data_IF_005723189256
#
_entry.id   IF_005723189256
#
_cell.length_a   1.000
_cell.length_b   1.000
_cell.length_c   1.000
_cell.angle_alpha   90.00
_cell.angle_beta   90.00
_cell.angle_gamma   90.00
#
_symmetry.space_group_name_H-M   'P 1'
#
loop_
_entity.id
_entity.type
_entity.pdbx_description
1 polymer ?
#
# COMPACT_ATOMS: atom_id res chain seq x y z
N UNK A 1 46.65 -70.61 3.88
CA UNK A 1 47.23 -69.76 4.75
C UNK A 1 47.49 -69.22 3.90
N UNK A 2 46.27 -67.69 4.62
CA UNK A 2 45.94 -66.46 4.82
C UNK A 2 47.11 -65.51 3.79
N UNK A 3 45.97 -64.36 4.02
CA UNK A 3 46.23 -62.96 2.96
C UNK A 3 45.86 -62.66 1.78
N UNK A 4 44.03 -62.53 1.78
CA UNK A 4 43.60 -60.90 2.94
C UNK A 4 44.72 -59.79 2.51
N UNK A 5 44.08 -59.01 1.72
CA UNK A 5 44.24 -57.64 1.64
C UNK A 5 43.97 -56.69 0.35
N UNK A 6 42.59 -56.02 0.87
CA UNK A 6 42.15 -54.71 0.40
C UNK A 6 42.39 -54.11 -1.28
N UNK A 7 41.36 -53.93 -1.85
CA UNK A 7 40.54 -52.83 -2.30
C UNK A 7 39.30 -53.01 -3.13
N UNK A 8 38.50 -52.45 -1.94
CA UNK A 8 37.49 -52.14 -2.06
C UNK A 8 37.35 -50.77 -2.36
N UNK A 9 37.80 -49.98 -3.77
CA UNK A 9 37.55 -48.90 -3.85
C UNK A 9 35.88 -48.19 -3.77
N UNK A 10 35.37 -48.58 -1.99
CA UNK A 10 34.33 -47.53 -2.32
C UNK A 10 34.43 -46.29 -2.63
N UNK A 11 33.61 -45.94 -3.75
CA UNK A 11 34.06 -44.56 -4.54
C UNK A 11 32.56 -43.93 -3.84
N UNK A 12 33.15 -43.63 -2.85
CA UNK A 12 32.20 -42.64 -1.56
C UNK A 12 32.52 -40.88 -2.88
N UNK A 13 31.33 -40.91 -3.61
CA UNK A 13 30.87 -39.85 -4.06
C UNK A 13 30.06 -39.32 -2.93
N UNK A 14 30.91 -38.80 -2.34
CA UNK A 14 30.16 -37.25 -1.59
C UNK A 14 29.84 -36.45 -2.23
N UNK A 15 28.19 -36.57 -2.75
CA UNK A 15 27.67 -35.44 -3.09
C UNK A 15 27.38 -34.45 -1.93
N UNK A 16 28.30 -33.69 -1.59
CA UNK A 16 28.13 -32.63 -1.23
C UNK A 16 27.02 -31.54 -1.38
N UNK A 17 25.59 -32.03 -1.75
CA UNK A 17 24.41 -31.27 -1.52
C UNK A 17 25.57 -29.99 -0.59
N UNK A 18 25.63 -29.10 -1.51
CA UNK A 18 26.07 -27.46 -1.48
C UNK A 18 25.21 -27.07 -0.43
N UNK A 19 25.05 -27.00 0.31
CA UNK A 19 23.96 -25.72 1.38
C UNK A 19 24.49 -24.57 1.17
N UNK A 20 24.29 -23.45 0.17
CA UNK A 20 24.88 -22.59 0.65
C UNK A 20 24.19 -21.79 1.75
N UNK A 21 24.86 -21.55 2.39
CA UNK A 21 24.80 -20.94 3.72
C UNK A 21 23.90 -19.67 2.89
N UNK A 22 22.88 -19.30 3.84
CA UNK A 22 22.08 -18.02 3.49
C UNK A 22 22.66 -16.83 3.60
N UNK A 23 23.24 -15.77 3.63
CA UNK A 23 23.91 -14.88 3.42
C UNK A 23 22.85 -13.41 3.65
N UNK A 24 23.00 -13.40 4.95
CA UNK A 24 21.96 -12.25 5.51
C UNK A 24 22.50 -10.99 5.13
N UNK A 25 21.60 -10.13 4.48
CA UNK A 25 22.13 -8.84 4.82
C UNK A 25 21.83 -7.52 3.68
N UNK A 26 21.69 -6.67 3.17
CA UNK A 26 21.35 -5.26 2.35
C UNK A 26 20.94 -6.29 0.56
N UNK A 27 20.15 -6.57 -0.09
CA UNK A 27 20.38 -7.12 -1.54
C UNK A 27 20.16 -6.21 -2.52
N UNK A 28 20.05 -4.93 -2.12
CA UNK A 28 20.05 -3.44 -3.02
C UNK A 28 20.91 -2.39 -3.56
N UNK A 29 21.59 -3.05 -4.48
CA UNK A 29 22.58 -2.00 -5.03
C UNK A 29 22.74 -0.09 -4.82
N UNK A 30 21.56 0.29 -5.10
CA UNK A 30 21.24 1.43 -4.33
C UNK A 30 21.36 1.83 -3.23
N UNK A 31 21.95 1.07 -2.13
CA UNK A 31 22.05 1.31 -0.69
C UNK A 31 23.60 1.49 -0.31
N UNK A 32 24.07 2.36 0.54
CA UNK A 32 25.11 2.56 1.10
C UNK A 32 25.98 0.68 1.73
N UNK A 33 25.00 0.65 1.97
CA UNK A 33 25.47 -0.82 2.83
C UNK A 33 25.04 -2.52 1.98
N UNK A 34 25.19 -1.91 0.88
CA UNK A 34 24.58 -2.96 -0.21
C UNK A 34 25.80 -4.27 -0.44
N UNK A 35 25.40 -5.60 -0.06
CA UNK A 35 26.51 -6.41 0.00
C UNK A 35 26.09 -7.98 -1.28
N UNK A 36 26.65 -7.81 -1.85
CA UNK A 36 26.66 -8.46 -3.12
C UNK A 36 26.58 -9.89 -2.84
N UNK A 37 27.07 -10.07 -1.80
CA UNK A 37 26.73 -12.18 -1.20
C UNK A 37 25.63 -12.01 -0.59
N UNK A 38 24.39 -11.08 -0.33
CA UNK A 38 23.40 -11.29 0.40
C UNK A 38 22.20 -11.55 -0.61
N UNK A 39 21.99 -13.18 0.02
CA UNK A 39 20.96 -13.77 -0.74
C UNK A 39 19.83 -13.78 -0.02
N UNK A 40 19.62 -13.07 1.34
CA UNK A 40 18.44 -13.11 2.05
C UNK A 40 18.57 -11.40 2.62
N UNK A 41 17.29 -10.72 2.13
CA UNK A 41 17.25 -9.46 2.84
C UNK A 41 16.59 -9.38 4.25
N UNK A 42 17.30 -8.67 4.90
CA UNK A 42 17.17 -8.48 6.85
C UNK A 42 16.53 -7.44 6.76
N UNK A 43 16.26 -5.94 5.83
CA UNK A 43 15.86 -5.12 5.99
C UNK A 43 16.59 -3.69 6.51
N UNK A 44 18.07 -4.63 6.35
CA UNK A 44 19.13 -3.20 6.82
C UNK A 44 19.65 -2.06 5.75
N UNK A 45 19.04 -2.21 4.63
CA UNK A 45 19.59 -1.30 3.84
C UNK A 45 19.21 -0.19 4.37
N UNK A 46 20.75 0.85 4.25
CA UNK A 46 20.62 2.42 4.30
C UNK A 46 20.75 2.75 3.33
N UNK A 47 19.76 4.07 3.20
CA UNK A 47 19.47 4.94 2.05
C UNK A 47 19.95 6.34 2.07
N UNK A 48 20.27 7.06 0.95
CA UNK A 48 20.42 8.27 1.16
C UNK A 48 19.14 8.75 0.88
N UNK A 49 18.75 9.87 1.61
CA UNK A 49 17.43 11.03 1.37
C UNK A 49 17.36 11.21 0.29
N UNK A 50 16.25 10.72 -0.26
CA UNK A 50 15.59 10.97 -1.69
C UNK A 50 14.54 11.74 -1.26
N UNK A 51 14.03 12.89 -2.67
CA UNK A 51 13.29 13.60 -3.28
C UNK A 51 13.40 13.85 -4.86
N UNK A 52 11.76 13.66 -4.51
CA UNK A 52 11.25 14.03 -6.21
C UNK A 52 10.10 14.73 -6.26
N UNK A 53 9.90 15.27 -7.47
CA UNK A 53 8.84 16.07 -7.82
C UNK A 53 7.98 15.30 -8.86
N UNK A 54 6.86 15.92 -8.97
CA UNK A 54 5.25 15.57 -9.70
C UNK A 54 5.91 15.81 -11.08
N UNK A 55 6.41 15.22 -12.16
CA UNK A 55 6.58 15.10 -13.55
C UNK A 55 5.83 16.12 -14.06
N UNK A 56 4.22 16.23 -13.52
CA UNK A 56 3.17 17.10 -13.79
C UNK A 56 1.89 17.24 -12.60
N UNK A 57 0.98 17.94 -12.37
CA UNK A 57 -0.28 18.23 -11.85
C UNK A 57 -1.23 18.83 -12.01
N UNK A 58 -2.22 18.12 -11.72
CA UNK A 58 -3.63 18.80 -12.72
C UNK A 58 -4.59 19.34 -12.10
N UNK A 59 -5.45 20.32 -12.02
CA UNK A 59 -6.11 20.19 -11.21
C UNK A 59 -7.59 19.18 -10.87
N UNK A 60 -8.33 18.58 -10.29
CA UNK A 60 -9.14 18.05 -10.55
C UNK A 60 -10.52 18.97 -10.44
N UNK A 61 -11.78 18.11 -11.18
CA UNK A 61 -13.37 18.46 -10.41
C UNK A 61 -13.46 19.07 -9.52
N UNK A 62 -13.77 20.07 -9.35
CA UNK A 62 -14.63 20.10 -7.77
C UNK A 62 -15.35 18.99 -7.08
N UNK A 63 -16.32 18.09 -7.55
CA UNK A 63 -17.12 17.10 -7.42
C UNK A 63 -15.87 16.36 -6.32
N UNK A 64 -14.50 16.06 -6.85
CA UNK A 64 -13.94 15.41 -5.95
C UNK A 64 -12.51 15.96 -4.94
N UNK A 65 -13.27 17.11 -4.35
CA UNK A 65 -12.77 17.85 -3.77
C UNK A 65 -11.93 17.37 -2.10
N UNK A 66 -12.44 15.75 -2.06
CA UNK A 66 -12.13 15.25 -0.79
C UNK A 66 -11.82 13.80 -1.12
N UNK A 67 -11.26 13.82 -2.47
CA UNK A 67 -10.23 12.26 -2.73
C UNK A 67 -9.67 11.23 -1.88
N UNK A 68 -10.29 10.25 -1.26
CA UNK A 68 -9.45 9.83 -0.66
C UNK A 68 -8.45 8.79 -0.75
N UNK A 69 -9.18 7.70 -1.56
CA UNK A 69 -8.40 6.40 -2.38
C UNK A 69 -8.07 6.75 -3.93
N UNK A 70 -6.97 5.63 -4.73
CA UNK A 70 -6.71 5.96 -5.80
C UNK A 70 -6.40 4.43 -6.32
N UNK A 71 -7.34 3.71 -7.51
CA UNK A 71 -6.85 2.56 -7.93
C UNK A 71 -6.56 2.87 -9.56
N UNK A 72 -5.25 1.99 -9.93
CA UNK A 72 -5.43 1.77 -11.31
C UNK A 72 -6.16 0.64 -11.85
N UNK A 73 -7.08 0.93 -12.84
CA UNK A 73 -7.71 -0.45 -13.18
C UNK A 73 -8.00 -0.36 -14.89
N UNK A 74 -8.23 -1.12 -15.10
CA UNK A 74 -8.75 -1.14 -17.07
C UNK A 74 -8.35 0.61 -17.83
N UNK A 75 -6.99 0.31 -17.75
CA UNK A 75 -6.67 1.16 -18.00
C UNK A 75 -7.12 3.11 -17.85
N UNK A 76 -7.97 3.09 -16.74
CA UNK A 76 -7.79 4.09 -15.95
C UNK A 76 -7.96 4.27 -14.57
N UNK A 77 -8.13 5.79 -13.82
CA UNK A 77 -7.79 5.99 -12.52
C UNK A 77 -8.57 6.16 -11.89
N UNK A 78 -9.25 5.13 -10.87
CA UNK A 78 -10.19 4.96 -10.09
C UNK A 78 -10.71 5.75 -8.65
N UNK A 79 -11.58 6.57 -8.32
CA UNK A 79 -11.06 7.08 -7.11
C UNK A 79 -12.73 7.76 -6.10
N UNK A 80 -12.75 7.83 -5.25
CA UNK A 80 -13.96 7.85 -3.81
C UNK A 80 -13.60 9.41 -3.44
N UNK A 81 -14.80 9.80 -2.94
CA UNK A 81 -14.56 10.71 -1.76
C UNK A 81 -14.63 10.42 -0.51
N UNK A 82 -14.38 11.25 0.87
CA UNK A 82 -14.17 10.46 1.57
C UNK A 82 -15.68 10.53 2.81
N UNK A 83 -16.78 11.46 2.16
CA UNK A 83 -17.90 11.67 3.18
C UNK A 83 -18.76 11.58 2.01
N UNK A 84 -20.18 11.23 2.62
CA UNK A 84 -21.25 11.58 2.05
C UNK A 84 -21.22 10.47 0.44
N UNK A 85 -20.93 11.22 -0.45
CA UNK A 85 -20.65 10.81 -1.89
C UNK A 85 -20.01 9.28 -1.63
N UNK A 86 -21.52 8.76 -2.45
CA UNK A 86 -21.61 7.00 -2.72
C UNK A 86 -20.99 6.67 -4.57
N UNK A 87 -20.03 8.05 -5.23
CA UNK A 87 -20.41 7.18 -6.63
C UNK A 87 -18.72 7.25 -6.52
N UNK A 88 -18.48 5.48 -7.36
CA UNK A 88 -16.80 5.95 -7.87
C UNK A 88 -16.52 6.71 -9.42
N UNK A 89 -15.75 7.82 -9.06
CA UNK A 89 -15.36 8.28 -10.20
C UNK A 89 -14.09 7.70 -11.22
N UNK A 90 -14.01 7.30 -12.54
CA UNK A 90 -13.18 6.89 -13.51
C UNK A 90 -12.52 8.30 -14.10
N UNK A 91 -11.29 8.02 -14.08
CA UNK A 91 -10.43 9.78 -14.55
C UNK A 91 -9.49 8.90 -15.50
N UNK A 92 -9.61 9.88 -16.67
CA UNK A 92 -8.29 9.78 -17.32
C UNK A 92 -6.78 10.21 -17.00
N UNK A 93 -6.00 9.60 -17.81
CA UNK A 93 -4.59 8.99 -16.81
C UNK A 93 -3.85 10.30 -16.81
N UNK A 94 -4.11 11.04 -18.40
CA UNK A 94 -3.80 12.42 -18.44
C UNK A 94 -4.03 13.85 -18.35
N UNK A 95 -5.39 13.98 -18.36
CA UNK A 95 -5.78 15.03 -18.10
C UNK A 95 -6.47 15.04 -16.82
N UNK A 96 -6.88 13.94 -16.55
CA UNK A 96 -7.67 13.71 -14.63
C UNK A 96 -8.93 13.87 -15.02
N UNK A 97 -9.67 14.21 -16.23
CA UNK A 97 -11.01 14.73 -16.41
C UNK A 97 -12.08 13.20 -15.86
N UNK A 98 -13.16 13.55 -15.04
CA UNK A 98 -14.36 12.41 -14.88
C UNK A 98 -14.48 11.85 -16.35
N UNK A 99 -14.19 10.21 -16.67
CA UNK A 99 -14.39 9.85 -17.97
C UNK A 99 -15.99 8.98 -17.81
N UNK A 100 -15.98 8.60 -16.64
CA UNK A 100 -17.47 8.11 -16.28
C UNK A 100 -17.50 8.34 -14.43
N UNK A 101 -18.75 7.87 -13.81
CA UNK A 101 -19.21 8.17 -12.69
C UNK A 101 -19.93 6.92 -12.43
N UNK A 102 -20.05 6.32 -11.10
CA UNK A 102 -21.07 4.88 -11.03
C UNK A 102 -21.48 5.02 -9.46
N UNK A 103 -22.66 5.56 -9.09
CA UNK A 103 -23.41 5.86 -7.85
C UNK A 103 -23.51 4.41 -7.44
N UNK A 104 -23.13 4.05 -5.95
CA UNK A 104 -23.42 2.80 -5.06
C UNK A 104 -24.64 2.89 -4.43
N UNK A 105 -25.72 2.39 -5.13
CA UNK A 105 -27.09 2.49 -4.57
C UNK A 105 -27.33 1.59 -2.92
N UNK A 106 -27.44 2.03 -2.04
CA UNK A 106 -28.13 1.10 -0.94
C UNK A 106 -26.80 1.02 -0.25
N UNK A 107 -26.02 1.72 -0.31
CA UNK A 107 -24.58 1.90 0.91
C UNK A 107 -24.61 3.68 1.22
N UNK A 108 -24.01 3.45 2.61
CA UNK A 108 -23.78 4.94 3.21
C UNK A 108 -22.30 4.72 2.96
N UNK A 109 -22.07 6.48 2.77
CA UNK A 109 -20.38 6.79 2.74
C UNK A 109 -20.40 7.41 4.03
N UNK A 110 -20.10 7.07 5.15
CA UNK A 110 -19.33 7.95 6.38
C UNK A 110 -17.93 8.06 6.70
N UNK A 111 -17.04 7.22 6.24
CA UNK A 111 -15.39 7.56 6.49
C UNK A 111 -14.76 7.25 5.42
N UNK A 112 -15.30 7.30 4.05
CA UNK A 112 -15.02 6.09 3.15
C UNK A 112 -12.99 6.23 2.72
N UNK A 113 -12.48 5.40 2.84
CA UNK A 113 -11.07 5.28 3.06
C UNK A 113 -10.72 4.14 2.06
N UNK A 114 -9.64 4.74 1.12
CA UNK A 114 -8.87 4.03 0.28
C UNK A 114 -9.81 2.83 -0.68
N UNK A 115 -9.12 2.92 -1.71
CA UNK A 115 -9.85 1.90 -3.26
C UNK A 115 -8.83 0.58 -3.55
N UNK A 116 -8.69 -0.57 -3.12
CA UNK A 116 -8.05 -1.50 -3.92
C UNK A 116 -8.70 -2.56 -4.75
N UNK A 117 -7.88 -3.81 -4.90
CA UNK A 117 -8.34 -4.53 -6.16
C UNK A 117 -8.15 -6.06 -6.21
N UNK A 118 -8.65 -6.90 -6.48
CA UNK A 118 -8.59 -8.47 -6.76
C UNK A 118 -9.20 -8.72 -8.48
N UNK A 119 -8.71 -9.91 -8.82
CA UNK A 119 -9.49 -9.93 -10.17
C UNK A 119 -10.84 -10.18 -10.56
N UNK A 120 -11.46 -10.09 -9.45
CA UNK A 120 -13.32 -10.08 -9.22
C UNK A 120 -13.96 -8.65 -8.89
N UNK A 121 -13.27 -8.56 -7.53
CA UNK A 121 -13.96 -7.33 -6.84
C UNK A 121 -13.04 -5.98 -6.75
N UNK A 122 -13.52 -5.22 -6.94
CA UNK A 122 -13.16 -4.04 -5.94
C UNK A 122 -13.31 -3.92 -4.22
N UNK A 123 -12.45 -3.21 -3.89
CA UNK A 123 -13.21 -2.86 -2.77
C UNK A 123 -12.88 -1.42 -2.04
N UNK A 124 -13.65 -0.97 -1.57
CA UNK A 124 -13.71 0.57 -0.77
C UNK A 124 -14.12 0.17 0.95
N UNK A 125 -12.85 0.68 1.75
CA UNK A 125 -12.73 0.96 3.07
C UNK A 125 -13.91 1.92 3.47
N UNK A 126 -15.26 1.93 4.58
CA UNK A 126 -15.39 2.48 5.35
C UNK A 126 -14.96 1.96 7.01
N UNK A 127 -14.02 2.70 6.81
CA UNK A 127 -13.14 2.53 8.36
C UNK A 127 -12.58 3.51 8.50
N UNK A 128 -12.80 5.08 8.04
CA UNK A 128 -11.93 6.23 8.92
C UNK A 128 -12.62 6.31 10.76
N UNK A 129 -11.59 6.56 11.35
CA UNK A 129 -11.90 6.96 12.62
C UNK A 129 -11.32 7.42 13.44
N UNK A 130 -10.78 9.12 12.87
CA UNK A 130 -10.05 9.82 13.21
C UNK A 130 -10.96 11.18 13.75
N UNK A 131 -12.35 11.54 13.98
CA UNK A 131 -12.96 12.00 15.01
C UNK A 131 -13.07 12.26 16.24
N UNK A 132 -13.29 10.76 17.07
CA UNK A 132 -13.48 10.03 18.46
C UNK A 132 -12.84 8.83 18.55
N UNK A 133 -12.29 8.75 17.61
CA UNK A 133 -11.94 7.05 17.38
C UNK A 133 -12.40 5.58 18.25
N UNK A 134 -13.73 5.78 18.08
CA UNK A 134 -14.68 4.90 18.71
C UNK A 134 -15.22 4.29 17.89
N UNK A 135 -15.54 4.18 16.44
CA UNK A 135 -16.42 3.41 15.39
C UNK A 135 -16.50 2.33 15.76
N UNK A 136 -17.27 1.28 15.98
CA UNK A 136 -17.63 -0.28 16.07
C UNK A 136 -18.34 -0.95 14.44
N UNK A 137 -18.08 0.17 14.01
CA UNK A 137 -19.12 -0.04 12.39
C UNK A 137 -17.99 -0.16 11.21
N UNK A 138 -17.39 -0.79 11.02
CA UNK A 138 -16.00 -0.69 10.48
C UNK A 138 -16.23 -1.69 9.29
N UNK A 139 -15.98 -1.26 8.33
CA UNK A 139 -16.74 -2.64 7.27
C UNK A 139 -15.72 -1.98 5.93
N UNK A 140 -15.43 -2.95 4.80
CA UNK A 140 -15.00 -2.71 3.72
C UNK A 140 -16.33 -3.49 2.89
N UNK A 141 -16.37 -2.29 1.70
CA UNK A 141 -17.31 -2.78 0.63
C UNK A 141 -16.60 -3.87 -0.35
N UNK A 142 -17.61 -4.82 -0.94
CA UNK A 142 -16.42 -5.11 -1.79
C UNK A 142 -17.57 -5.75 -2.86
N UNK A 143 -17.33 -5.48 -4.10
CA UNK A 143 -18.38 -5.01 -5.81
C UNK A 143 -17.70 -5.99 -6.63
N UNK A 144 -18.74 -6.57 -7.16
CA UNK A 144 -18.10 -7.43 -8.19
C UNK A 144 -17.78 -6.99 -9.63
N UNK A 145 -16.74 -6.45 -9.83
CA UNK A 145 -16.23 -5.71 -11.04
C UNK A 145 -17.12 -5.68 -12.11
N UNK A 146 -18.01 -6.91 -13.00
CA UNK A 146 -18.82 -7.45 -14.06
C UNK A 146 -19.96 -6.49 -13.88
N UNK A 147 -20.59 -6.26 -12.52
CA UNK A 147 -21.69 -5.35 -12.32
C UNK A 147 -21.62 -4.26 -12.26
N UNK A 148 -20.79 -3.82 -12.01
CA UNK A 148 -20.15 -1.77 -11.44
C UNK A 148 -21.10 -1.15 -12.64
N UNK A 149 -21.39 -1.29 -13.60
CA UNK A 149 -21.88 -0.69 -15.21
C UNK A 149 -23.30 -0.43 -15.25
N UNK A 150 -24.08 -1.61 -14.54
CA UNK A 150 -25.38 -2.65 -15.08
C UNK A 150 -26.00 -2.13 -13.24
N UNK A 151 -25.54 -2.75 -12.62
CA UNK A 151 -26.37 -2.72 -11.29
C UNK A 151 -25.20 -3.87 -9.96
N UNK A 152 -24.19 -2.69 -9.38
CA UNK A 152 -23.43 -3.07 -8.44
C UNK A 152 -24.09 -4.13 -7.61
N UNK A 153 -23.42 -5.31 -7.31
CA UNK A 153 -23.72 -6.33 -6.73
C UNK A 153 -23.08 -6.06 -5.61
N UNK A 154 -23.11 -6.04 -4.29
CA UNK A 154 -21.98 -5.40 -3.26
C UNK A 154 -22.12 -6.05 -2.27
N UNK A 155 -21.19 -6.66 -1.48
CA UNK A 155 -21.55 -7.55 -0.25
C UNK A 155 -20.33 -6.64 0.66
N UNK A 156 -20.02 -6.84 2.12
CA UNK A 156 -19.72 -6.32 3.08
C UNK A 156 -19.25 -7.45 3.75
N UNK A 157 -17.63 -6.82 4.04
CA UNK A 157 -16.59 -7.19 5.22
C UNK A 157 -16.66 -6.33 6.62
N UNK A 158 -16.93 -7.07 7.51
CA UNK A 158 -17.38 -6.29 8.49
C UNK A 158 -16.12 -6.21 9.61
N UNK A 159 -15.46 -5.66 10.18
CA UNK A 159 -14.20 -5.88 11.31
C UNK A 159 -14.17 -5.24 12.37
N UNK A 160 -13.70 -5.52 13.15
CA UNK A 160 -12.90 -5.07 14.54
C UNK A 160 -11.40 -5.30 14.27
N UNK A 161 -10.76 -3.91 15.37
CA UNK A 161 -9.19 -4.39 15.54
C UNK A 161 -9.02 -5.04 16.83
N UNK A 162 -8.15 -6.07 16.72
CA UNK A 162 -8.19 -7.33 17.79
C UNK A 162 -7.81 -6.73 19.05
N UNK A 163 -7.31 -5.16 19.15
CA UNK A 163 -6.56 -5.02 20.51
C UNK A 163 -7.36 -3.60 20.76
N UNK A 164 -8.30 -3.57 20.07
CA UNK A 164 -9.37 -2.39 20.57
C UNK A 164 -10.26 -2.71 21.21
N UNK A 165 -9.91 -2.40 22.83
CA UNK A 165 -10.78 -2.75 23.94
C UNK A 165 -11.27 -1.71 24.02
N UNK A 166 -11.40 -0.64 24.55
CA UNK A 166 -11.24 0.72 24.55
C UNK A 166 -12.48 1.52 23.70
N UNK A 167 -13.46 2.30 23.49
CA UNK A 167 -14.32 3.01 22.48
C UNK A 167 -14.70 3.97 23.45
N UNK A 168 -13.99 4.74 24.03
CA UNK A 168 -14.08 5.94 24.90
C UNK A 168 -13.89 6.69 24.44
N UNK A 169 -14.84 8.09 23.56
CA UNK A 169 -14.20 9.04 22.83
C UNK A 169 -13.46 9.58 23.30
N UNK A 170 -12.63 9.85 22.35
CA UNK A 170 -11.29 10.77 22.14
C UNK A 170 -11.76 11.64 21.50
N UNK A 171 -11.02 13.26 21.58
CA UNK A 171 -10.51 14.05 20.71
C UNK A 171 -10.63 14.21 19.11
N UNK A 172 -10.69 14.96 18.39
CA UNK A 172 -10.14 14.54 16.81
C UNK A 172 -8.80 14.51 16.60
N UNK A 173 -8.50 13.41 15.84
CA UNK A 173 -7.11 13.28 15.51
C UNK A 173 -6.00 12.61 16.89
N UNK A 174 -6.58 11.82 17.84
CA UNK A 174 -5.81 11.45 19.13
C UNK A 174 -6.01 9.77 18.77
N UNK A 175 -6.45 9.10 18.15
CA UNK A 175 -6.72 7.85 17.93
C UNK A 175 -5.50 6.82 17.09
N UNK A 176 -5.15 5.63 17.57
CA UNK A 176 -4.35 5.05 17.24
C UNK A 176 -5.26 3.93 15.99
N UNK A 177 -6.31 3.85 16.27
CA UNK A 177 -7.32 2.88 15.41
C UNK A 177 -7.77 3.53 14.05
N UNK A 178 -7.59 4.84 13.67
CA UNK A 178 -7.53 5.33 12.36
C UNK A 178 -7.44 4.60 10.84
N UNK A 179 -7.83 4.14 10.47
CA UNK A 179 -7.79 2.84 8.99
C UNK A 179 -8.15 3.67 7.94
N UNK A 180 -6.63 3.77 7.20
CA UNK A 180 -7.04 5.14 5.95
C UNK A 180 -6.28 4.56 4.74
N UNK A 181 -5.86 3.24 5.25
CA UNK A 181 -5.46 2.75 3.68
C UNK A 181 -5.65 0.95 3.81
N UNK A 182 -5.49 0.26 2.65
CA UNK A 182 -5.19 -1.38 2.55
C UNK A 182 -5.01 -1.64 1.39
N UNK A 183 -4.43 -2.70 1.61
CA UNK A 183 -4.04 -3.92 0.19
C UNK A 183 -4.80 -5.18 0.23
N UNK A 184 -4.99 -5.25 -1.16
CA UNK A 184 -5.65 -6.72 -1.32
C UNK A 184 -4.94 -8.05 -1.78
N UNK A 185 -4.67 -8.89 -0.97
CA UNK A 185 -3.87 -9.64 -1.83
C UNK A 185 -4.41 -11.17 -2.44
N UNK A 186 -3.90 -12.12 -2.73
CA UNK A 186 -4.54 -13.49 -2.53
C UNK A 186 -5.18 -13.75 -1.71
N UNK A 187 -4.61 -13.96 -0.30
CA UNK A 187 -5.29 -14.72 0.49
C UNK A 187 -6.12 -13.52 1.76
N UNK A 188 -5.94 -12.29 1.73
CA UNK A 188 -5.76 -11.46 2.75
C UNK A 188 -6.12 -9.95 2.36
N UNK A 189 -7.09 -9.27 3.12
CA UNK A 189 -6.85 -7.49 3.08
C UNK A 189 -5.94 -7.49 4.55
N UNK A 190 -4.65 -6.57 4.13
CA UNK A 190 -3.88 -5.96 5.21
C UNK A 190 -4.56 -4.34 5.34
N UNK A 191 -4.65 -3.80 6.43
CA UNK A 191 -5.15 -2.33 6.86
C UNK A 191 -3.98 -1.38 7.29
N UNK A 192 -3.55 -0.52 6.97
CA UNK A 192 -2.33 0.24 7.96
C UNK A 192 -3.62 1.67 8.34
N UNK A 193 -2.91 1.73 9.42
CA UNK A 193 -3.57 2.88 10.49
C UNK A 193 -2.87 3.83 10.00
N UNK A 194 -3.21 5.20 10.32
CA UNK A 194 -2.71 6.75 10.58
C UNK A 194 -2.75 6.85 12.03
N UNK A 195 -1.73 6.78 12.47
CA UNK A 195 -0.95 6.46 14.05
C UNK A 195 -1.19 8.27 14.29
N UNK A 196 -1.90 9.18 14.46
CA UNK A 196 -2.17 10.56 14.44
C UNK A 196 -1.00 10.78 15.62
N UNK A 197 -1.28 10.28 17.10
CA UNK A 197 -0.15 10.81 18.09
C UNK A 197 1.33 10.16 17.79
N UNK A 198 1.36 8.52 17.40
CA UNK A 198 2.69 7.73 17.39
C UNK A 198 3.47 8.35 16.21
N UNK A 199 2.51 8.62 14.95
CA UNK A 199 3.31 9.12 13.84
C UNK A 199 3.74 7.31 13.18
N UNK A 200 2.96 6.44 13.60
CA UNK A 200 3.39 5.16 13.01
C UNK A 200 2.64 4.52 12.26
N UNK A 201 2.77 3.28 11.54
CA UNK A 201 1.48 2.57 11.35
C UNK A 201 1.34 1.20 11.65
N UNK A 202 -0.03 0.44 12.45
CA UNK A 202 0.11 -0.65 12.71
C UNK A 202 -0.79 -1.59 11.35
N UNK A 203 -0.17 -2.87 11.21
CA UNK A 203 -0.95 -3.52 10.71
C UNK A 203 -1.76 -4.44 10.36
N UNK A 204 -2.60 -4.90 9.86
CA UNK A 204 -3.77 -5.71 10.38
C UNK A 204 -4.08 -6.60 9.13
N UNK A 205 -4.64 -7.50 9.58
CA UNK A 205 -4.94 -8.50 8.69
C UNK A 205 -6.16 -9.31 8.54
N UNK A 206 -6.92 -9.49 8.08
CA UNK A 206 -8.59 -9.96 7.66
C UNK A 206 -8.80 -10.67 6.48
N UNK A 207 -9.50 -11.66 6.62
CA UNK A 207 -10.45 -12.66 5.57
C UNK A 207 -10.55 -11.73 4.27
N UNK A 208 -10.69 -11.69 3.00
CA UNK A 208 -11.31 -11.19 1.93
C UNK A 208 -13.10 -12.03 1.48
N UNK A 209 -13.51 -12.31 2.58
CA UNK A 209 -14.42 -12.95 2.58
C UNK A 209 -15.78 -12.01 3.91
N UNK A 210 -17.35 -12.41 2.21
CA UNK A 210 -18.05 -10.97 3.57
C UNK A 210 -18.49 -12.01 5.58
N UNK A 211 -18.61 -10.81 5.86
CA UNK A 211 -19.14 -11.39 7.13
C UNK A 211 -18.08 -10.37 8.26
N UNK A 212 -18.03 -11.14 9.28
CA UNK A 212 -17.66 -10.63 10.69
C UNK A 212 -16.41 -11.20 11.11
N UNK A 213 -15.46 -10.05 11.17
CA UNK A 213 -14.21 -10.77 11.30
C UNK A 213 -13.35 -10.10 12.25
N UNK A 214 -11.77 -10.18 13.14
CA UNK A 214 -11.09 -9.80 13.77
C UNK A 214 -9.78 -9.27 12.99
N UNK A 215 -9.88 -7.89 12.51
CA UNK A 215 -8.50 -8.03 12.03
C UNK A 215 -7.56 -8.25 13.38
N UNK A 216 -6.50 -9.19 12.89
CA UNK A 216 -5.59 -9.29 13.45
C UNK A 216 -3.82 -8.56 13.25
N UNK A 217 -3.66 -8.10 14.22
CA UNK A 217 -2.23 -6.98 14.76
C UNK A 217 -1.05 -7.81 13.87
N UNK A 218 -0.71 -7.18 13.21
CA UNK A 218 0.38 -8.15 12.62
C UNK A 218 1.84 -7.63 12.96
N UNK A 219 1.90 -5.92 12.71
CA UNK A 219 3.13 -5.22 13.08
C UNK A 219 2.94 -3.63 13.32
N UNK A 220 3.82 -3.50 13.70
CA UNK A 220 3.81 -1.47 13.73
C UNK A 220 4.69 -1.12 13.52
N UNK A 221 4.85 -0.31 12.64
CA UNK A 221 6.10 0.69 12.10
C UNK A 221 6.18 2.03 11.90
N UNK A 222 7.41 2.63 12.59
CA UNK A 222 7.44 4.10 12.92
C UNK A 222 8.13 4.30 10.94
N UNK A 223 6.86 4.81 10.79
CA UNK A 223 7.13 5.58 9.10
C UNK A 223 7.32 7.56 9.66
N UNK A 224 7.12 7.79 10.79
CA UNK A 224 7.28 9.55 10.84
C UNK A 224 6.53 10.31 9.91
N UNK A 225 4.82 9.55 9.86
CA UNK A 225 4.27 10.33 9.70
C UNK A 225 2.72 9.75 9.31
N UNK A 226 1.85 10.37 8.56
CA UNK A 226 0.23 9.70 8.47
C UNK A 226 0.39 9.05 7.24
N UNK A 227 0.12 8.04 6.76
CA UNK A 227 -0.27 6.85 6.07
C UNK A 227 -1.53 7.05 5.67
N UNK A 228 -1.93 6.93 4.44
CA UNK A 228 -3.29 7.56 3.83
C UNK A 228 -3.81 7.05 2.30
N UNK A 229 -2.80 6.22 2.21
CA UNK A 229 -3.31 5.73 0.72
C UNK A 229 -2.23 4.60 0.59
N UNK A 230 -2.24 3.44 -0.37
CA UNK A 230 -1.45 2.17 -0.33
C UNK A 230 -1.93 1.78 -1.67
N UNK A 231 -0.95 0.89 -2.34
CA UNK A 231 -0.81 0.16 -3.82
C UNK A 231 -0.54 -1.15 -3.65
N UNK A 232 -0.32 -2.18 -4.33
CA UNK A 232 0.18 -3.42 -4.05
C UNK A 232 0.20 -4.00 -5.56
N UNK A 233 1.21 -4.29 -5.97
CA UNK A 233 1.71 -4.88 -6.87
C UNK A 233 2.38 -6.52 -6.45
N UNK A 234 1.25 -7.22 -6.11
CA UNK A 234 1.82 -8.94 -5.36
C UNK A 234 2.40 -9.69 -6.65
N UNK A 235 2.70 -9.40 -7.89
CA UNK A 235 3.83 -10.13 -8.76
C UNK A 235 4.92 -9.60 -8.59
N UNK A 236 4.98 -8.33 -8.25
CA UNK A 236 6.34 -8.01 -7.85
C UNK A 236 6.89 -7.91 -6.29
N UNK A 237 6.05 -8.35 -5.06
CA UNK A 237 6.49 -8.00 -4.41
C UNK A 237 7.20 -6.52 -3.65
N UNK A 238 6.14 -5.32 -4.39
CA UNK A 238 5.79 -4.14 -4.11
C UNK A 238 4.71 -3.74 -3.58
N UNK A 239 5.16 -2.75 -2.43
CA UNK A 239 3.66 -2.26 -1.65
C UNK A 239 4.02 -0.24 -1.97
N UNK A 240 3.65 0.11 -2.48
CA UNK A 240 4.04 2.14 -2.23
C UNK A 240 2.82 2.64 -1.70
N UNK A 241 3.13 3.04 0.04
CA UNK A 241 2.42 4.00 0.83
C UNK A 241 2.73 5.41 0.60
N UNK A 242 1.49 6.14 0.86
CA UNK A 242 1.49 7.56 0.28
C UNK A 242 1.22 7.92 1.72
N UNK A 243 1.20 9.71 2.07
CA UNK A 243 1.19 10.17 3.40
C UNK A 243 1.96 11.27 3.63
N UNK A 244 1.52 11.88 4.61
CA UNK A 244 2.53 13.27 4.45
C UNK A 244 2.60 13.36 6.54
N UNK A 245 3.58 13.95 6.97
CA UNK A 245 3.76 14.47 8.15
C UNK A 245 2.79 15.52 8.91
N UNK A 246 2.86 15.71 10.18
CA UNK A 246 1.99 16.87 10.98
C UNK A 246 2.02 17.75 10.28
N UNK A 247 3.22 18.60 9.41
CA UNK A 247 3.24 19.73 8.53
C UNK A 247 2.90 19.60 7.27
N UNK A 248 2.56 18.41 6.84
CA UNK A 248 1.53 18.48 5.80
C UNK A 248 2.84 18.59 4.90
N UNK A 249 4.11 17.67 4.94
CA UNK A 249 5.40 17.17 4.11
C UNK A 249 4.89 16.45 3.47
N UNK A 250 4.14 15.79 2.04
CA UNK A 250 4.10 14.64 1.47
C UNK A 250 5.33 13.54 1.57
N UNK A 251 5.18 12.64 1.48
CA UNK A 251 5.84 11.69 1.29
C UNK A 251 5.56 10.22 0.40
N UNK A 252 6.39 9.08 -0.17
CA UNK A 252 6.04 8.21 -0.24
C UNK A 252 6.87 6.96 0.73
N UNK A 253 6.49 5.89 0.72
CA UNK A 253 7.34 4.74 1.34
C UNK A 253 7.32 3.57 0.84
N UNK A 254 8.16 3.03 -0.08
CA UNK A 254 8.19 2.12 -0.61
C UNK A 254 8.53 1.08 0.00
N UNK A 255 7.73 -0.02 -0.09
CA UNK A 255 8.06 -1.22 0.63
C UNK A 255 8.75 -2.46 -0.49
N UNK A 256 9.73 -2.84 -0.36
CA UNK A 256 10.13 -4.45 -1.57
C UNK A 256 10.76 -5.28 -0.94
N UNK A 257 11.10 -6.30 -1.88
CA UNK A 257 11.98 -7.09 -1.87
C UNK A 257 11.65 -8.15 -0.57
N UNK A 258 10.52 -8.24 -0.07
CA UNK A 258 10.20 -8.56 1.43
C UNK A 258 9.46 -10.09 1.47
N UNK A 259 9.60 -10.97 1.98
CA UNK A 259 8.77 -12.48 1.78
C UNK A 259 7.36 -12.65 2.76
N UNK A 260 6.25 -13.05 2.00
CA UNK A 260 5.16 -12.89 2.47
C UNK A 260 4.44 -11.64 2.30
N UNK A 261 4.25 -11.72 3.56
CA UNK A 261 3.22 -10.39 4.04
C UNK A 261 4.00 -10.05 5.22
N UNK A 262 5.22 -10.18 5.33
CA UNK A 262 5.98 -9.44 6.17
C UNK A 262 6.69 -7.98 5.81
N UNK A 263 5.98 -6.55 5.21
CA UNK A 263 5.96 -5.68 4.21
C UNK A 263 7.22 -4.86 4.30
N UNK A 264 7.59 -4.88 5.91
CA UNK A 264 8.65 -3.97 6.62
C UNK A 264 9.98 -4.86 6.52
N UNK A 265 9.81 -6.13 6.56
CA UNK A 265 10.99 -7.13 6.70
C UNK A 265 12.13 -7.00 5.47
N UNK A 266 11.42 -6.36 4.18
CA UNK A 266 12.23 -6.27 3.04
C UNK A 266 12.79 -4.85 3.17
N UNK A 267 13.19 -4.19 1.64
CA UNK A 267 13.82 -3.00 1.56
C UNK A 267 12.59 -2.16 1.73
N UNK A 268 12.88 -1.02 2.60
CA UNK A 268 12.53 0.19 3.03
C UNK A 268 12.58 1.37 2.76
N UNK A 269 11.99 2.49 1.62
CA UNK A 269 12.49 3.54 1.28
C UNK A 269 11.37 4.54 1.44
N UNK A 270 12.05 6.17 2.17
CA UNK A 270 10.83 6.99 2.68
C UNK A 270 11.22 7.99 1.46
N UNK A 271 10.44 8.25 0.79
CA UNK A 271 10.77 9.47 -0.49
C UNK A 271 10.26 10.30 -0.15
N UNK A 272 10.54 12.13 -0.19
CA UNK A 272 10.08 12.91 0.01
C UNK A 272 9.64 13.65 -1.26
N UNK A 273 8.02 13.89 -1.32
CA UNK A 273 7.66 15.00 -2.38
C UNK A 273 7.00 16.31 -2.49
N UNK A 274 7.92 16.78 -3.64
CA UNK A 274 7.97 18.24 -3.68
C UNK A 274 6.21 19.16 -4.00
N UNK A 275 5.46 18.51 -2.65
CA UNK A 275 4.37 18.99 -2.89
C UNK A 275 3.95 19.42 -1.29
N UNK A 276 4.74 20.51 -1.31
CA UNK A 276 4.81 21.11 0.28
C UNK A 276 2.99 21.53 0.07
N UNK A 277 2.32 21.25 1.48
CA UNK A 277 1.46 21.24 2.44
C UNK A 277 -0.20 20.61 1.40
N UNK A 278 0.23 19.67 0.44
CA UNK A 278 -0.87 19.16 -0.22
C UNK A 278 -0.92 17.81 0.94
N UNK A 279 -2.11 17.35 1.08
CA UNK A 279 -3.03 16.37 2.00
C UNK A 279 -2.52 15.53 0.60
N UNK A 280 -1.88 14.39 0.77
CA UNK A 280 -2.28 13.55 -0.08
C UNK A 280 -2.60 12.05 0.09
N UNK A 281 -3.71 12.12 -0.23
CA UNK A 281 -4.60 10.53 0.59
C UNK A 281 -4.35 9.29 -1.00
N UNK A 282 -4.42 9.23 -2.09
CA UNK A 282 -4.71 7.92 -2.94
C UNK A 282 -3.11 8.04 -3.73
N UNK A 283 -3.23 7.02 -3.49
CA UNK A 283 -1.36 6.83 -4.62
C UNK A 283 -1.80 5.58 -5.47
N UNK A 284 -1.74 5.06 -6.76
CA UNK A 284 -2.01 4.39 -7.98
C UNK A 284 -0.92 4.07 -8.86
N UNK A 285 -0.76 2.83 -9.31
CA UNK A 285 0.49 2.45 -10.61
C UNK A 285 -0.42 1.32 -11.08
N UNK A 286 -0.03 1.52 -12.45
CA UNK A 286 -0.02 0.08 -13.27
C UNK A 286 1.31 -0.76 -13.43
N UNK A 287 2.21 -0.23 -13.62
CA UNK A 287 3.68 -1.16 -13.95
C UNK A 287 5.12 -1.16 -12.92
N UNK A 288 4.42 -0.14 -11.70
CA UNK A 288 5.36 -0.02 -10.01
C UNK A 288 6.74 1.07 -10.65
N UNK A 289 6.69 1.80 -11.52
CA UNK A 289 7.82 2.66 -11.83
C UNK A 289 7.18 3.70 -12.06
N UNK A 290 5.73 4.28 -12.80
CA UNK A 290 5.47 5.68 -12.80
C UNK A 290 3.59 5.41 -11.61
N UNK A 291 3.80 6.42 -11.20
CA UNK A 291 3.42 6.80 -10.02
C UNK A 291 1.91 7.80 -9.96
N UNK A 292 0.64 7.40 -9.82
CA UNK A 292 -0.39 8.71 -9.71
C UNK A 292 -0.50 8.66 -8.16
N UNK A 293 -1.08 10.08 -8.13
CA UNK A 293 -1.18 10.64 -6.55
C UNK A 293 -2.21 11.35 -7.02
N UNK A 294 -3.32 11.65 -5.85
CA UNK A 294 -4.44 12.48 -5.62
C UNK A 294 -4.20 13.57 -4.02
N UNK A 295 -4.70 14.88 -4.48
CA UNK A 295 -4.58 15.28 -2.72
C UNK A 295 -6.22 15.87 -2.59
N UNK A 296 -6.23 15.87 -1.76
CA UNK A 296 -7.64 16.64 -1.31
C UNK A 296 -7.74 18.24 -1.39
N UNK A 297 -8.92 19.20 -1.46
CA UNK A 297 -8.44 20.06 -1.54
C UNK A 297 -8.28 21.13 -0.01
N UNK A 298 -7.45 21.79 -0.06
CA UNK A 298 -7.07 21.99 1.84
C UNK A 298 -6.81 23.05 1.54
N UNK A 299 -7.19 23.75 2.96
CA UNK A 299 -7.66 25.68 3.20
C UNK A 299 -7.20 25.92 4.62
N UNK A 300 -6.23 26.92 5.01
CA UNK A 300 -5.89 27.64 6.03
C UNK A 300 -5.58 28.84 6.04
N UNK A 301 -6.54 29.35 6.04
CA UNK A 301 -6.21 31.17 4.94
C UNK A 301 -5.91 31.55 6.65
N UNK A 302 -4.97 32.92 6.43
CA UNK A 302 -5.09 33.17 4.84
C UNK A 302 -3.36 32.79 3.83
N UNK A 303 -3.25 31.64 4.91
CA UNK A 303 -1.79 31.61 4.53
C UNK A 303 -1.55 29.91 3.52
N UNK A 304 -2.55 29.35 3.54
CA UNK A 304 -2.61 28.00 2.51
C UNK A 304 -3.96 27.74 2.06
N UNK A 305 -3.63 27.47 0.80
CA UNK A 305 -4.63 27.25 -0.13
C UNK A 305 -4.22 25.82 -1.07
N UNK A 306 -4.61 24.98 -0.72
CA UNK A 306 -4.23 23.93 -2.36
C UNK A 306 -5.32 22.84 -2.78
N UNK A 307 -5.99 23.33 -3.80
CA UNK A 307 -7.30 22.85 -4.14
C UNK A 307 -6.65 21.18 -4.46
N UNK A 308 -7.62 20.37 -4.44
CA UNK A 308 -7.76 18.93 -5.00
C UNK A 308 -6.97 18.78 -6.10
N UNK A 309 -6.22 18.04 -6.69
CA UNK A 309 -5.39 17.82 -7.73
C UNK A 309 -4.83 16.20 -8.00
N UNK A 310 -4.31 15.90 -9.01
CA UNK A 310 -3.54 14.88 -9.15
C UNK A 310 -2.31 15.17 -9.84
N UNK A 311 -1.55 14.04 -9.64
CA UNK A 311 0.25 13.83 -10.17
C UNK A 311 0.47 13.16 -10.12
N UNK A 312 1.27 13.08 -11.36
CA UNK A 312 2.50 11.63 -11.57
C UNK A 312 3.80 11.72 -11.52
N UNK A 313 4.41 11.12 -10.82
CA UNK A 313 5.51 10.59 -10.68
C UNK A 313 6.74 9.88 -11.48
N UNK A 314 7.68 9.68 -11.36
CA UNK A 314 8.47 8.50 -12.02
C UNK A 314 9.30 8.15 -10.52
N UNK A 315 9.40 7.05 -10.40
CA UNK A 315 10.13 6.08 -9.58
C UNK A 315 11.05 5.54 -10.44
N UNK A 316 11.22 5.40 -11.46
CA UNK A 316 12.24 4.62 -11.98
C UNK A 316 13.53 4.71 -11.96
N UNK A 317 14.21 5.63 -11.26
CA UNK A 317 15.58 5.77 -10.77
C UNK A 317 15.37 5.29 -8.94
N UNK A 318 14.57 4.66 -8.49
CA UNK A 318 14.84 3.83 -7.48
C UNK A 318 13.99 2.17 -7.37
N UNK A 319 13.23 2.52 -8.28
CA UNK A 319 12.76 0.89 -8.66
C UNK A 319 13.20 -0.28 -10.07
N UNK A 320 13.71 0.67 -10.91
CA UNK A 320 14.51 -0.31 -12.35
C UNK A 320 14.60 -0.93 -11.94
N UNK A 321 15.75 -1.25 -11.43
CA UNK A 321 16.62 -2.13 -11.43
C UNK A 321 16.58 -3.58 -10.45
N UNK A 322 15.57 -3.09 -9.64
CA UNK A 322 14.54 -4.72 -8.44
C UNK A 322 13.57 -5.00 -9.69
N UNK A 323 12.79 -4.69 -10.51
CA UNK A 323 11.61 -4.54 -10.81
C UNK A 323 12.27 -5.86 -12.39
N UNK A 324 13.61 -5.29 -12.88
CA UNK A 324 14.47 -5.91 -13.72
C UNK A 324 14.79 -7.36 -13.27
N UNK A 325 15.45 -7.37 -12.08
CA UNK A 325 15.77 -8.25 -11.27
C UNK A 325 15.01 -9.73 -11.07
N UNK A 326 13.81 -9.09 -10.64
CA UNK A 326 12.59 -10.05 -10.46
C UNK A 326 11.92 -10.43 -11.18
N UNK A 327 11.75 -9.55 -12.73
CA UNK A 327 11.53 -10.27 -14.22
C UNK A 327 12.78 -11.38 -14.55
N UNK A 328 13.77 -11.14 -13.98
CA UNK A 328 14.79 -12.27 -14.61
C UNK A 328 14.69 -13.61 -13.68
N UNK A 329 14.46 -13.57 -12.28
CA UNK A 329 14.02 -14.42 -11.49
C UNK A 329 12.64 -15.43 -11.97
N UNK A 330 11.69 -14.59 -12.37
CA UNK A 330 10.91 -15.44 -12.61
C UNK A 330 11.16 -15.91 -13.52
N UNK A 331 11.19 -15.50 -14.79
CA UNK A 331 11.94 -16.32 -16.00
C UNK A 331 12.16 -17.21 -16.30
N UNK A 332 13.53 -17.67 -15.04
CA UNK A 332 14.39 -18.65 -14.97
C UNK A 332 13.12 -20.06 -13.84
N UNK A 333 12.59 -19.15 -12.99
CA UNK A 333 11.82 -20.43 -12.60
C UNK A 333 10.50 -20.88 -13.55
N UNK A 334 10.09 -20.29 -14.39
CA UNK A 334 9.32 -20.96 -15.64
C UNK A 334 10.22 -21.96 -16.66
#
# INVERSE_FOLDING_TARGET
MKTLCWLVVLLNIAFTLGARAQVSGCTDPLSKNYNPQATWNDGSCDYKKAKIKPDFSKKLDKKLHETSGLLFWDGKLWTQNDDKDTALYALDTISGEIQQSYELKNVANKDWEEISQDSSYLYIGDFGNNSAGNRKDLRILRIQKNSLSVNPVIDTIHFSYSDQIDFTPSRANKTEYDGEAFIVSKDSIYIFTKQWTSQKTAVYSLPKLPGQHIAKLKTIHDVRGLITGATFLESKNLVVLCGYTKRLKPFLYLLYDFSGADFFAGNKRRIKLRLPFHQVEGVATENGLQYYLTNENFSRKPFINKPQKFHKVDLSGLLKAYLEKKKEIVRKEN
#
